data_IF_333209073598
#
_entry.id   IF_333209073598
#
_cell.length_a   1.000
_cell.length_b   1.000
_cell.length_c   1.000
_cell.angle_alpha   90.00
_cell.angle_beta   90.00
_cell.angle_gamma   90.00
#
_symmetry.space_group_name_H-M   'P 1'
#
loop_
_entity.id
_entity.type
_entity.pdbx_description
1 polymer ?
#
# COMPACT_ATOMS: atom_id res chain seq x y z
N UNK A 1 30.65 11.43 3.28
CA UNK A 1 30.10 12.07 1.94
C UNK A 1 28.92 12.13 2.16
N UNK A 2 28.06 13.47 2.24
CA UNK A 2 26.46 13.65 2.12
C UNK A 2 26.10 12.81 1.56
N UNK A 3 25.32 11.85 1.57
CA UNK A 3 24.45 10.72 0.66
C UNK A 3 23.33 12.09 -0.60
N UNK A 4 23.63 11.72 -1.72
CA UNK A 4 23.10 12.42 -2.73
C UNK A 4 21.73 12.43 -2.38
N UNK A 5 21.07 12.84 -2.34
CA UNK A 5 19.65 12.66 -2.03
C UNK A 5 19.37 12.87 -3.53
N UNK A 6 18.40 11.53 -4.07
CA UNK A 6 17.74 11.15 -5.05
C UNK A 6 16.32 12.26 -5.39
N UNK A 7 16.03 12.66 -6.33
CA UNK A 7 15.02 13.26 -6.39
C UNK A 7 13.66 12.97 -5.63
N UNK A 8 13.12 12.88 -5.43
CA UNK A 8 11.63 11.82 -4.65
C UNK A 8 10.74 11.97 -6.13
N UNK A 9 10.55 13.15 -6.89
CA UNK A 9 9.25 12.67 -7.85
C UNK A 9 10.32 12.06 -9.10
N UNK A 10 11.26 11.96 -9.07
CA UNK A 10 12.01 10.88 -10.17
C UNK A 10 11.97 9.58 -9.25
N UNK A 11 11.95 9.57 -7.98
CA UNK A 11 12.56 8.12 -7.70
C UNK A 11 10.66 7.36 -7.73
N UNK A 12 9.90 8.06 -7.37
CA UNK A 12 8.41 7.66 -7.49
C UNK A 12 7.85 7.49 -9.19
N UNK A 13 8.39 8.33 -10.16
CA UNK A 13 8.43 7.92 -11.82
C UNK A 13 8.98 6.71 -12.19
N UNK A 14 10.15 6.42 -11.49
CA UNK A 14 10.98 5.12 -12.10
C UNK A 14 10.36 4.24 -11.42
N UNK A 15 9.80 3.92 -10.05
CA UNK A 15 8.70 2.82 -9.67
C UNK A 15 7.63 2.82 -10.15
N UNK A 16 6.97 3.95 -10.61
CA UNK A 16 5.63 3.58 -11.30
C UNK A 16 5.41 3.34 -12.85
N UNK A 17 7.14 3.39 -13.38
CA UNK A 17 7.40 2.90 -14.71
C UNK A 17 7.32 1.07 -14.63
N UNK A 18 8.29 0.81 -13.35
CA UNK A 18 8.60 -0.29 -13.36
C UNK A 18 7.22 -1.17 -12.71
N UNK A 19 6.61 -0.38 -12.07
CA UNK A 19 5.08 -1.39 -11.65
C UNK A 19 3.99 -1.36 -13.03
N UNK A 20 4.31 -0.03 -13.65
CA UNK A 20 3.27 -0.57 -15.20
C UNK A 20 3.81 -1.17 -15.99
N UNK A 21 5.14 -1.46 -16.38
CA UNK A 21 5.60 -3.08 -17.10
C UNK A 21 4.49 -4.13 -16.26
N UNK A 22 4.68 -4.87 -15.45
CA UNK A 22 3.70 -5.68 -14.66
C UNK A 22 4.66 -7.13 -15.19
N UNK A 23 5.81 -6.96 -15.26
CA UNK A 23 6.52 -8.15 -15.18
C UNK A 23 8.06 -7.97 -14.97
N UNK A 24 9.04 -9.07 -14.44
CA UNK A 24 10.70 -9.30 -13.98
C UNK A 24 11.16 -8.67 -14.73
N UNK A 25 12.47 -7.82 -14.25
CA UNK A 25 13.44 -7.70 -15.37
C UNK A 25 14.62 -7.80 -15.14
N UNK A 26 16.25 -8.11 -15.75
CA UNK A 26 17.54 -7.60 -15.44
C UNK A 26 17.62 -6.74 -14.85
N UNK A 27 19.06 -6.26 -14.59
CA UNK A 27 19.37 -4.89 -14.21
C UNK A 27 19.58 -4.27 -15.43
N UNK A 28 20.04 -5.02 -16.21
CA UNK A 28 20.53 -4.54 -18.01
C UNK A 28 19.21 -3.86 -18.83
N UNK A 29 18.37 -4.73 -19.02
CA UNK A 29 17.24 -4.31 -19.25
C UNK A 29 16.42 -3.19 -18.64
N UNK A 30 16.56 -2.76 -16.75
CA UNK A 30 15.99 -1.53 -16.39
C UNK A 30 17.08 -0.28 -16.51
N UNK A 31 18.09 -0.74 -17.19
CA UNK A 31 18.90 0.43 -17.27
C UNK A 31 19.16 0.78 -18.92
N UNK A 32 18.42 0.14 -19.55
CA UNK A 32 17.94 0.30 -21.22
C UNK A 32 16.23 1.15 -20.75
N UNK A 33 15.25 0.58 -20.37
CA UNK A 33 14.13 1.15 -20.30
C UNK A 33 13.82 2.39 -19.59
N UNK A 34 14.67 2.31 -18.01
CA UNK A 34 14.35 3.78 -17.21
C UNK A 34 14.60 5.17 -17.76
N UNK A 35 15.43 5.20 -18.26
CA UNK A 35 16.17 6.64 -18.85
C UNK A 35 15.49 6.59 -19.79
N UNK A 36 15.30 6.38 -20.75
CA UNK A 36 14.38 6.85 -22.48
C UNK A 36 12.66 7.06 -21.67
N UNK A 37 12.57 6.05 -20.35
CA UNK A 37 10.43 6.27 -20.26
C UNK A 37 10.27 7.48 -19.08
N UNK A 38 11.58 7.89 -18.09
CA UNK A 38 11.34 8.81 -17.12
C UNK A 38 12.66 10.11 -16.77
N UNK A 39 13.35 10.30 -17.81
CA UNK A 39 14.43 10.81 -18.08
C UNK A 39 15.32 11.06 -16.83
N UNK A 40 15.55 10.13 -16.57
CA UNK A 40 16.60 10.13 -15.73
C UNK A 40 17.86 9.30 -16.08
N UNK A 41 19.11 10.14 -15.64
CA UNK A 41 20.20 9.40 -16.36
C UNK A 41 20.40 8.05 -16.08
N UNK A 42 21.15 7.18 -17.57
CA UNK A 42 21.28 5.98 -17.65
C UNK A 42 22.79 5.74 -16.27
N UNK A 43 23.49 6.38 -15.76
CA UNK A 43 23.84 6.24 -14.72
C UNK A 43 23.83 6.33 -13.34
N UNK A 44 22.79 6.83 -13.24
CA UNK A 44 21.93 6.82 -11.75
C UNK A 44 20.79 6.15 -11.14
N UNK A 45 20.66 5.11 -12.50
CA UNK A 45 19.50 4.06 -12.07
C UNK A 45 19.68 3.38 -11.50
N UNK A 46 20.70 2.57 -10.92
CA UNK A 46 21.26 1.84 -10.26
C UNK A 46 21.17 2.11 -8.82
N UNK A 47 21.45 3.32 -8.55
CA UNK A 47 20.95 4.40 -7.80
C UNK A 47 19.74 4.31 -6.76
N UNK A 48 18.88 4.91 -8.29
CA UNK A 48 17.66 4.47 -8.11
C UNK A 48 16.90 3.40 -7.61
N UNK A 49 17.23 2.03 -8.57
CA UNK A 49 16.71 0.62 -8.50
C UNK A 49 17.23 0.79 -6.38
N UNK A 50 18.51 0.78 -5.74
CA UNK A 50 19.12 1.09 -4.87
C UNK A 50 18.61 1.23 -4.18
N UNK A 51 18.02 2.96 -3.83
CA UNK A 51 17.13 3.80 -3.19
C UNK A 51 15.93 2.67 -3.24
N UNK A 52 15.24 2.44 -4.29
CA UNK A 52 13.66 1.34 -4.00
C UNK A 52 13.59 0.43 -3.50
N UNK A 53 14.59 -0.23 -3.69
CA UNK A 53 14.98 -1.63 -2.48
C UNK A 53 15.17 -1.45 -1.39
N UNK A 54 15.90 -0.47 -1.08
CA UNK A 54 15.81 -0.02 0.78
C UNK A 54 14.71 0.39 1.04
N UNK A 55 13.93 1.16 0.30
CA UNK A 55 12.43 1.37 0.81
C UNK A 55 11.51 0.37 0.80
N UNK A 56 12.12 -0.95 0.42
CA UNK A 56 11.15 -1.77 0.18
C UNK A 56 10.19 -2.04 -0.78
N UNK A 57 10.18 -1.14 -1.87
CA UNK A 57 9.36 -0.59 -2.80
C UNK A 57 9.47 -1.36 -3.84
N UNK A 58 11.03 -1.98 -4.72
CA UNK A 58 11.33 -2.52 -5.09
C UNK A 58 11.68 -3.89 -4.85
N UNK A 59 11.17 -5.15 -5.43
CA UNK A 59 11.89 -6.76 -4.79
C UNK A 59 12.84 -6.84 -5.84
N UNK A 60 14.34 -7.59 -5.20
CA UNK A 60 15.27 -7.81 -5.59
C UNK A 60 15.05 -8.96 -5.26
N UNK A 61 15.60 -10.39 -6.36
CA UNK A 61 15.47 -11.82 -5.58
C UNK A 61 17.05 -12.50 -7.09
N UNK A 62 17.61 -13.59 -6.35
CA UNK A 62 18.73 -14.21 -6.92
C UNK A 62 18.34 -15.32 -7.36
N UNK A 63 18.04 -15.42 -9.17
CA UNK A 63 17.53 -16.38 -9.58
C UNK A 63 19.02 -16.96 -10.76
N UNK A 64 19.67 -17.82 -10.31
CA UNK A 64 20.65 -18.57 -10.97
C UNK A 64 21.84 -17.39 -10.54
N UNK A 65 22.42 -17.45 -11.54
CA UNK A 65 23.25 -16.64 -11.90
C UNK A 65 23.25 -14.56 -11.73
N UNK A 66 21.78 -14.63 -12.34
CA UNK A 66 21.69 -13.05 -12.41
C UNK A 66 20.61 -12.37 -11.47
N UNK A 67 20.84 -11.60 -10.75
CA UNK A 67 19.69 -10.72 -10.17
C UNK A 67 18.67 -9.84 -10.64
N UNK A 68 17.16 -10.45 -10.93
CA UNK A 68 15.96 -10.03 -11.35
C UNK A 68 15.10 -9.17 -10.36
N UNK A 69 14.99 -8.10 -10.96
CA UNK A 69 14.23 -7.16 -10.25
C UNK A 69 12.42 -6.57 -10.95
N UNK A 70 11.60 -6.74 -10.11
CA UNK A 70 10.14 -6.37 -9.96
C UNK A 70 9.38 -5.97 -8.61
N UNK A 71 8.42 -4.52 -9.46
CA UNK A 71 7.50 -5.06 -8.17
C UNK A 71 6.32 -4.16 -9.37
N UNK A 72 5.22 -4.58 -8.09
CA UNK A 72 3.94 -4.87 -8.46
C UNK A 72 3.23 -3.67 -8.16
N UNK A 73 2.36 -3.20 -8.70
CA UNK A 73 0.98 -2.17 -7.94
C UNK A 73 0.12 -3.53 -6.78
N UNK A 74 -0.03 -4.48 -6.78
CA UNK A 74 -1.03 -5.32 -6.31
C UNK A 74 0.09 -5.39 -5.29
N UNK A 75 1.43 -5.46 -4.88
CA UNK A 75 2.12 -5.93 -3.90
C UNK A 75 2.12 -4.88 -2.99
N UNK A 76 1.72 -3.93 -3.14
CA UNK A 76 1.75 -2.80 -2.33
C UNK A 76 0.05 -2.74 -1.62
N UNK A 77 -1.02 -2.85 -2.36
CA UNK A 77 -2.01 -3.17 -1.98
C UNK A 77 -2.42 -4.43 -0.92
N UNK A 78 -0.99 -5.30 -1.52
CA UNK A 78 -1.36 -6.64 -0.59
C UNK A 78 -0.24 -6.38 0.63
N UNK A 79 0.42 -5.38 0.82
CA UNK A 79 1.18 -5.05 2.10
C UNK A 79 -0.06 -3.90 3.07
N UNK A 80 -0.49 -3.12 2.39
CA UNK A 80 -1.71 -2.98 2.98
C UNK A 80 -2.98 -3.20 3.67
N UNK A 81 -2.68 -4.45 2.82
CA UNK A 81 -3.87 -5.39 3.21
C UNK A 81 -3.35 -6.03 4.79
N UNK A 82 -2.35 -6.45 4.54
CA UNK A 82 -1.70 -6.96 5.36
C UNK A 82 -1.08 -6.26 6.93
N UNK A 83 -1.23 -5.35 6.70
CA UNK A 83 -1.13 -3.90 7.77
C UNK A 83 -1.95 -4.07 8.52
N UNK A 84 -2.88 -3.64 7.57
CA UNK A 84 -4.70 -3.36 8.27
C UNK A 84 -5.50 -4.91 8.74
N UNK A 85 -4.90 -6.11 8.39
CA UNK A 85 -5.54 -7.30 9.07
C UNK A 85 -4.51 -7.33 10.19
N UNK A 86 -3.34 -6.96 10.53
CA UNK A 86 -3.00 -6.74 11.77
C UNK A 86 -3.04 -5.50 12.93
N UNK A 87 -3.46 -4.39 12.19
CA UNK A 87 -4.60 -3.18 13.19
C UNK A 87 -5.72 -4.02 13.26
N UNK A 88 -6.39 -4.84 13.02
CA UNK A 88 -7.37 -5.87 13.01
C UNK A 88 -7.54 -6.59 14.21
N UNK A 89 -6.60 -7.56 14.27
CA UNK A 89 -6.12 -8.35 14.82
C UNK A 89 -5.51 -7.97 16.35
N UNK A 90 -4.64 -6.64 16.21
CA UNK A 90 -4.55 -5.89 17.10
C UNK A 90 -5.68 -5.43 18.30
N UNK A 91 -6.77 -4.72 17.13
CA UNK A 91 -7.63 -4.27 18.21
C UNK A 91 -8.89 -5.13 18.92
N UNK A 92 -8.87 -6.50 18.19
CA UNK A 92 -9.65 -7.55 18.52
C UNK A 92 -9.04 -8.04 19.87
N UNK A 93 -7.71 -8.05 19.83
CA UNK A 93 -6.94 -8.18 21.23
C UNK A 93 -7.15 -7.01 21.87
N UNK A 94 -7.49 -5.90 21.85
CA UNK A 94 -7.24 -5.00 22.84
C UNK A 94 -9.17 -5.02 23.37
N UNK A 95 -9.94 -5.17 22.67
CA UNK A 95 -11.33 -5.52 22.89
C UNK A 95 -11.46 -6.52 24.03
N UNK A 96 -10.89 -7.59 23.77
CA UNK A 96 -10.75 -8.79 24.52
C UNK A 96 -10.39 -8.47 26.18
N UNK A 97 -9.29 -7.85 26.38
CA UNK A 97 -8.49 -7.48 27.13
C UNK A 97 -9.77 -5.85 27.82
N UNK A 98 -10.09 -5.17 26.99
CA UNK A 98 -10.78 -4.25 28.11
C UNK A 98 -12.14 -5.17 28.38
N UNK A 99 -12.65 -5.92 27.60
CA UNK A 99 -13.49 -7.08 28.37
C UNK A 99 -13.80 -7.92 29.29
N UNK A 100 -11.88 -8.42 29.46
CA UNK A 100 -11.85 -8.78 30.93
C UNK A 100 -11.55 -7.92 32.25
N UNK A 101 -11.33 -6.90 31.55
CA UNK A 101 -10.99 -5.60 32.34
C UNK A 101 -11.92 -5.33 33.38
N UNK A 102 -12.94 -5.22 31.55
CA UNK A 102 -14.17 -4.59 33.10
C UNK A 102 -14.88 -5.88 33.70
N UNK A 103 -14.87 -6.77 33.28
CA UNK A 103 -14.97 -7.96 34.14
C UNK A 103 -14.48 -8.16 35.55
N UNK A 104 -13.20 -8.24 35.61
CA UNK A 104 -12.79 -7.86 36.67
C UNK A 104 -13.17 -6.78 37.98
N UNK A 105 -12.92 -5.38 37.22
CA UNK A 105 -13.84 -4.14 37.73
C UNK A 105 -15.06 -4.53 38.41
N UNK A 106 -15.89 -5.06 37.71
CA UNK A 106 -17.27 -5.65 37.98
C UNK A 106 -17.25 -6.97 39.07
N UNK A 107 -15.96 -7.62 39.31
CA UNK A 107 -15.79 -8.99 40.42
C UNK A 107 -15.36 -7.97 41.48
N UNK A 108 -14.32 -7.12 41.15
CA UNK A 108 -13.57 -5.84 42.48
C UNK A 108 -15.06 -5.04 43.06
N UNK A 109 -15.99 -4.50 41.71
CA UNK A 109 -16.49 -3.09 42.47
C UNK A 109 -17.58 -4.02 43.39
N UNK A 110 -18.16 -5.36 43.15
CA UNK A 110 -19.01 -5.77 44.03
C UNK A 110 -18.76 -5.82 45.72
N UNK A 111 -17.76 -5.74 46.11
CA UNK A 111 -16.95 -5.37 47.00
C UNK A 111 -16.45 -4.63 47.96
N UNK A 112 -16.19 -3.27 47.48
CA UNK A 112 -15.77 -2.11 48.04
C UNK A 112 -15.99 -0.62 47.11
N UNK A 113 -17.39 0.28 47.35
CA UNK A 113 -17.46 1.17 46.81
C UNK A 113 -16.27 2.17 47.38
N UNK A 114 -15.73 2.36 46.68
CA UNK A 114 -14.63 3.98 46.61
C UNK A 114 -13.25 3.67 45.12
N UNK A 115 -13.43 2.60 44.46
CA UNK A 115 -11.94 2.75 43.05
C UNK A 115 -12.33 3.49 41.94
N UNK A 116 -13.50 4.69 41.89
CA UNK A 116 -14.34 5.33 40.78
C UNK A 116 -13.30 6.46 39.91
N UNK A 117 -12.39 6.47 39.92
CA UNK A 117 -11.86 7.92 39.29
C UNK A 117 -10.64 7.98 38.57
N UNK A 118 -9.96 7.15 39.07
CA UNK A 118 -8.38 7.02 37.85
C UNK A 118 -8.80 5.83 37.16
N UNK A 119 -9.67 4.67 37.20
CA UNK A 119 -10.08 3.91 36.47
C UNK A 119 -11.53 4.56 35.13
N UNK A 120 -11.81 5.55 35.79
CA UNK A 120 -13.13 6.31 34.90
C UNK A 120 -12.30 6.85 33.80
N UNK A 121 -11.35 7.16 34.66
CA UNK A 121 -10.19 8.12 33.33
C UNK A 121 -9.52 7.38 32.50
N UNK A 122 -8.85 6.25 33.12
CA UNK A 122 -8.33 5.28 32.00
C UNK A 122 -9.24 4.52 30.60
N UNK A 123 -10.56 4.40 31.21
CA UNK A 123 -11.35 4.13 30.62
C UNK A 123 -11.70 5.44 29.45
N UNK A 124 -11.93 6.34 29.70
CA UNK A 124 -11.92 7.24 29.07
C UNK A 124 -10.69 7.49 27.53
N UNK A 125 -9.97 7.71 28.54
CA UNK A 125 -8.52 7.73 27.72
C UNK A 125 -8.69 6.77 26.09
N UNK A 126 -8.73 5.31 26.87
CA UNK A 126 -9.07 3.73 25.88
C UNK A 126 -9.68 4.43 24.98
N UNK A 127 -11.03 4.87 25.59
CA UNK A 127 -12.39 4.98 24.17
C UNK A 127 -11.74 5.84 23.29
N UNK A 128 -11.08 7.34 23.31
CA UNK A 128 -10.42 8.07 23.03
C UNK A 128 -9.31 7.76 21.50
N UNK A 129 -8.79 6.71 22.07
CA UNK A 129 -7.36 6.32 20.98
C UNK A 129 -8.29 5.05 20.30
N UNK A 130 -9.54 4.72 21.01
CA UNK A 130 -10.11 3.68 19.82
C UNK A 130 -10.77 4.42 18.68
N UNK A 131 -11.06 5.52 19.48
CA UNK A 131 -12.02 6.34 18.05
C UNK A 131 -11.11 6.99 17.42
N UNK A 132 -9.87 7.56 17.24
CA UNK A 132 -8.50 7.98 16.93
C UNK A 132 -8.26 7.09 15.64
N UNK A 133 -8.11 5.85 16.53
CA UNK A 133 -7.63 4.56 15.39
C UNK A 133 -8.93 3.91 14.47
N UNK A 134 -10.26 3.84 14.35
CA UNK A 134 -10.92 4.04 14.08
C UNK A 134 -11.26 4.91 12.66
N UNK A 135 -11.14 6.06 12.99
CA UNK A 135 -11.04 7.35 12.08
C UNK A 135 -9.66 7.38 11.40
N UNK A 136 -8.59 6.75 11.92
CA UNK A 136 -7.63 6.12 10.68
C UNK A 136 -7.62 5.70 9.75
N UNK A 137 -8.61 4.25 10.33
CA UNK A 137 -8.87 2.87 9.57
C UNK A 137 -9.73 3.24 8.48
N UNK A 138 -10.86 4.57 8.86
CA UNK A 138 -11.42 4.70 7.49
C UNK A 138 -10.94 5.35 6.89
N UNK A 139 -10.40 6.44 7.09
CA UNK A 139 -9.69 6.92 6.47
C UNK A 139 -8.31 6.34 5.01
N UNK A 140 -8.21 5.05 5.65
CA UNK A 140 -7.27 4.64 5.08
C UNK A 140 -7.96 3.62 3.73
N UNK A 141 -9.71 3.10 3.99
CA UNK A 141 -10.57 2.32 3.35
C UNK A 141 -10.97 3.72 2.55
N UNK A 142 -11.21 4.81 2.77
CA UNK A 142 -12.24 5.77 1.37
C UNK A 142 -11.08 6.05 0.95
N UNK A 143 -10.03 6.47 0.85
CA UNK A 143 -8.63 7.02 0.16
C UNK A 143 -8.29 5.57 -0.96
N UNK A 144 -8.18 4.69 -0.55
CA UNK A 144 -7.62 3.51 -1.25
C UNK A 144 -9.13 3.03 -1.99
N UNK A 145 -10.10 2.59 -1.63
CA UNK A 145 -11.60 1.83 -2.33
C UNK A 145 -11.16 2.88 -3.54
N UNK A 146 -11.83 4.43 -3.14
CA UNK A 146 -11.96 5.04 -4.52
C UNK A 146 -10.61 5.35 -4.85
N UNK A 147 -9.21 4.90 -5.22
CA UNK A 147 -8.02 5.09 -5.86
C UNK A 147 -8.46 3.54 -7.07
N UNK A 148 -8.72 2.85 -6.25
CA UNK A 148 -8.74 1.42 -6.89
C UNK A 148 -10.32 1.55 -7.94
N UNK A 149 -11.02 1.85 -7.30
CA UNK A 149 -12.26 2.22 -8.65
C UNK A 149 -12.45 2.86 -9.93
N UNK A 150 -11.30 4.02 -9.78
CA UNK A 150 -10.62 5.27 -10.88
C UNK A 150 -9.36 4.05 -11.51
N UNK A 151 -8.60 3.69 -10.91
CA UNK A 151 -7.89 3.01 -11.81
C UNK A 151 -8.38 1.36 -12.50
N UNK A 152 -9.37 0.80 -11.93
CA UNK A 152 -10.14 -0.27 -12.83
C UNK A 152 -11.37 0.39 -13.83
N UNK A 153 -11.73 1.80 -13.67
CA UNK A 153 -12.03 2.17 -14.58
C UNK A 153 -11.47 2.94 -15.92
N UNK A 154 -10.56 3.35 -15.22
CA UNK A 154 -9.18 3.85 -16.54
C UNK A 154 -8.55 2.84 -17.07
N UNK A 155 -8.76 1.48 -16.51
CA UNK A 155 -8.04 0.14 -16.88
C UNK A 155 -9.45 -0.47 -18.21
N UNK A 156 -10.60 -0.46 -17.90
CA UNK A 156 -11.85 -1.04 -18.47
C UNK A 156 -12.08 -0.12 -19.68
N UNK A 157 -11.77 1.50 -19.52
CA UNK A 157 -11.65 2.23 -20.86
C UNK A 157 -10.52 1.93 -22.26
N UNK A 158 -9.58 1.70 -21.55
CA UNK A 158 -7.93 1.29 -22.04
C UNK A 158 -8.56 0.42 -22.93
N UNK A 159 -8.88 -0.80 -22.26
CA UNK A 159 -9.44 -1.78 -22.94
C UNK A 159 -10.60 -1.80 -23.81
N UNK A 160 -11.85 -1.20 -23.51
CA UNK A 160 -12.91 -0.59 -24.72
C UNK A 160 -12.30 0.17 -25.85
N UNK A 161 -11.42 0.68 -25.68
CA UNK A 161 -10.62 1.49 -26.93
C UNK A 161 -9.64 0.66 -27.71
N UNK A 162 -8.89 0.01 -27.20
CA UNK A 162 -8.35 -1.21 -28.09
C UNK A 162 -9.44 -2.04 -28.55
N UNK A 163 -10.18 -2.58 -28.08
CA UNK A 163 -11.32 -3.30 -28.11
C UNK A 163 -12.08 -2.69 -29.33
N UNK A 164 -12.40 -1.17 -29.26
CA UNK A 164 -12.40 -0.58 -30.51
C UNK A 164 -12.03 -0.47 -31.75
N UNK A 165 -10.56 -0.03 -31.65
CA UNK A 165 -9.41 -0.05 -32.54
C UNK A 165 -9.20 -1.35 -32.98
N UNK A 166 -9.42 -2.36 -32.15
CA UNK A 166 -9.02 -3.91 -33.22
C UNK A 166 -10.05 -4.17 -33.59
N UNK A 167 -11.44 -4.11 -33.22
CA UNK A 167 -12.37 -4.76 -33.71
C UNK A 167 -13.74 -2.96 -33.88
N UNK A 168 -13.40 -2.53 -34.81
CA UNK A 168 -14.03 -1.31 -35.11
C UNK A 168 -15.76 -2.36 -35.76
N UNK A 169 -16.51 -1.91 -34.91
CA UNK A 169 -18.00 -2.01 -35.46
C UNK A 169 -18.44 -1.97 -36.88
N UNK A 170 -18.31 -3.33 -37.40
CA UNK A 170 -18.28 -3.67 -38.76
C UNK A 170 -19.78 -2.68 -39.00
N UNK A 171 -19.53 -1.68 -40.15
CA UNK A 171 -20.71 -1.59 -41.08
C UNK A 171 -21.59 -2.07 -41.38
N UNK A 172 -22.75 -1.42 -41.45
CA UNK A 172 -24.02 -2.59 -41.82
C UNK A 172 -24.10 -2.67 -43.48
N UNK A 173 -23.64 -3.15 -44.09
CA UNK A 173 -23.36 -3.74 -45.53
C UNK A 173 -25.38 -3.31 -45.79
N UNK A 174 -25.76 -2.45 -46.34
CA UNK A 174 -26.95 -1.90 -46.93
C UNK A 174 -27.27 -3.00 -47.95
N UNK A 175 -28.49 -3.72 -48.14
CA UNK A 175 -29.38 -4.43 -48.82
C UNK A 175 -29.95 -3.84 -49.15
#
# INVERSE_FOLDING_TARGET
>A
MPPKSLPPAKLAQVLAHIQALNTTHTLKDLEKIIPPATGVSGMLVKDYLTALVDEGLLRVEKIGSGNWYWAFRSEETNTKRRILKNCLDEKDKLRSAISEAKRAIREIGAEEGEGSEELVKRVQELKAVKAGMVAEIRGYEEGNVDGLKREIEEMRDRINLTIGIAYPAATPVLG
#
